data_IF_752941494050
#
_entry.id   IF_752941494050
#
_cell.length_a   1.000
_cell.length_b   1.000
_cell.length_c   1.000
_cell.angle_alpha   90.00
_cell.angle_beta   90.00
_cell.angle_gamma   90.00
#
_symmetry.space_group_name_H-M   'P 1'
#
loop_
_entity.id
_entity.type
_entity.pdbx_description
1 polymer ?
#
# COMPACT_ATOMS: atom_id res chain seq x y z
N UNK A 1 -30.02 41.71 -33.09
CA UNK A 1 -30.27 41.18 -31.62
C UNK A 1 -30.02 39.98 -31.68
N UNK A 2 -29.33 39.30 -31.58
CA UNK A 2 -29.24 38.10 -30.87
C UNK A 2 -28.57 37.69 -29.90
N UNK A 3 -28.96 37.78 -28.80
CA UNK A 3 -28.30 37.15 -27.47
C UNK A 3 -27.98 35.97 -27.25
N UNK A 4 -26.64 35.64 -27.69
CA UNK A 4 -26.29 34.39 -27.48
C UNK A 4 -25.61 34.13 -26.47
N UNK A 5 -26.62 33.91 -25.09
CA UNK A 5 -25.89 33.30 -23.69
C UNK A 5 -24.98 32.15 -23.50
N UNK A 6 -23.88 32.26 -23.92
CA UNK A 6 -23.34 31.16 -23.68
C UNK A 6 -23.07 30.92 -21.59
N UNK A 7 -23.81 30.10 -21.61
CA UNK A 7 -23.56 29.82 -20.37
C UNK A 7 -22.15 28.38 -20.14
N UNK A 8 -21.39 29.28 -19.28
CA UNK A 8 -20.03 28.27 -19.24
C UNK A 8 -20.08 27.55 -17.69
N UNK A 9 -20.66 26.82 -17.55
CA UNK A 9 -20.56 25.98 -16.37
C UNK A 9 -19.64 25.46 -15.86
N UNK A 10 -18.51 26.37 -15.26
CA UNK A 10 -17.26 25.75 -14.61
C UNK A 10 -17.99 25.06 -13.32
N UNK A 11 -17.47 23.70 -13.64
CA UNK A 11 -17.94 22.98 -12.44
C UNK A 11 -16.19 22.57 -11.69
N UNK A 12 -16.65 23.87 -10.48
CA UNK A 12 -15.53 23.57 -9.60
C UNK A 12 -15.14 22.32 -8.80
N UNK A 13 -14.59 21.29 -9.47
CA UNK A 13 -14.40 19.96 -8.96
C UNK A 13 -13.80 20.20 -7.66
N UNK A 14 -14.43 19.93 -6.47
CA UNK A 14 -13.35 20.30 -5.04
C UNK A 14 -12.94 18.43 -4.99
N UNK A 15 -11.90 18.78 -5.80
CA UNK A 15 -11.25 17.27 -5.41
C UNK A 15 -10.76 17.21 -4.37
N UNK A 16 -11.52 16.12 -3.40
CA UNK A 16 -10.58 15.34 -2.44
C UNK A 16 -9.78 14.99 -3.00
N UNK A 17 -7.87 15.33 -2.56
CA UNK A 17 -7.28 14.71 -3.12
C UNK A 17 -7.00 13.41 -1.88
N UNK A 18 -7.59 12.43 -2.62
CA UNK A 18 -6.99 10.92 -1.87
C UNK A 18 -5.52 11.03 -1.69
N UNK A 19 -4.87 10.83 -0.71
CA UNK A 19 -3.37 10.47 -0.50
C UNK A 19 -3.03 8.79 -1.27
N UNK A 20 -2.77 9.22 -2.72
CA UNK A 20 -2.46 8.06 -3.35
C UNK A 20 -1.23 7.40 -3.09
N UNK A 21 -0.45 6.18 -3.35
CA UNK A 21 0.68 5.68 -2.99
C UNK A 21 0.54 4.20 -3.72
N UNK A 22 2.29 4.16 -3.82
CA UNK A 22 2.18 2.88 -4.57
C UNK A 22 2.58 1.59 -4.49
N UNK A 23 2.46 1.45 -3.00
CA UNK A 23 2.42 0.13 -2.28
C UNK A 23 1.87 0.39 -0.67
N UNK A 24 0.85 -0.42 -0.35
CA UNK A 24 -0.02 -0.60 0.89
C UNK A 24 -0.22 -2.03 1.34
N UNK A 25 -0.14 -2.05 2.50
CA UNK A 25 -0.37 -2.85 3.43
C UNK A 25 -0.75 -2.90 4.58
N UNK A 26 -1.50 -4.12 5.37
CA UNK A 26 -2.56 -4.31 5.83
C UNK A 26 -2.27 -4.75 7.60
N UNK A 27 -2.17 -3.62 8.37
CA UNK A 27 -1.32 -3.82 9.74
C UNK A 27 -2.76 -4.94 10.84
N UNK A 28 -1.88 -5.68 11.77
CA UNK A 28 -2.69 -6.19 13.30
C UNK A 28 -1.89 -5.70 14.32
N UNK A 29 -2.73 -5.35 15.87
CA UNK A 29 -2.00 -5.42 17.01
C UNK A 29 -1.39 -6.70 17.40
N UNK A 30 -1.38 -7.69 16.81
CA UNK A 30 -1.05 -8.54 17.02
C UNK A 30 -1.04 -9.21 15.79
N UNK A 31 0.15 -10.11 15.37
CA UNK A 31 0.66 -10.79 14.57
C UNK A 31 2.19 -11.59 14.94
N UNK A 32 2.77 -12.67 14.38
CA UNK A 32 4.06 -12.92 14.91
C UNK A 32 5.17 -13.06 13.52
N UNK A 33 6.30 -13.08 14.05
CA UNK A 33 7.33 -13.02 13.73
C UNK A 33 7.30 -13.88 12.19
N UNK A 34 7.41 -13.34 11.08
CA UNK A 34 7.78 -14.30 9.96
C UNK A 34 9.33 -14.50 9.63
N UNK A 35 9.80 -14.74 8.41
CA UNK A 35 11.44 -15.07 8.30
C UNK A 35 11.84 -14.02 7.68
N UNK A 36 12.61 -13.51 8.10
CA UNK A 36 13.28 -12.00 7.95
C UNK A 36 14.45 -12.48 6.73
N UNK A 37 14.29 -13.65 6.23
CA UNK A 37 15.70 -14.12 4.77
C UNK A 37 14.61 -13.77 3.74
N UNK A 38 13.15 -13.14 3.28
CA UNK A 38 12.43 -13.04 2.17
C UNK A 38 13.00 -12.07 1.77
N UNK A 39 13.20 -10.93 2.41
CA UNK A 39 12.97 -9.28 1.45
C UNK A 39 14.86 -9.92 1.01
N UNK A 40 14.29 -9.31 -0.42
CA UNK A 40 15.46 -8.76 -1.15
C UNK A 40 16.46 -7.77 -0.21
N UNK A 41 17.56 -8.15 -0.12
CA UNK A 41 18.74 -7.03 0.37
C UNK A 41 18.52 -5.89 -0.64
N UNK A 42 18.31 -5.05 -0.29
CA UNK A 42 19.21 -3.40 -1.11
C UNK A 42 20.53 -3.82 -1.14
N UNK A 43 20.80 -3.86 -2.68
CA UNK A 43 21.99 -4.69 -3.07
C UNK A 43 23.43 -3.32 -2.67
N UNK A 44 23.49 -3.06 -1.39
CA UNK A 44 24.70 -1.90 -1.44
C UNK A 44 25.16 -2.19 0.47
N UNK A 45 25.83 -3.20 0.53
CA UNK A 45 27.00 -3.03 1.64
C UNK A 45 27.73 -4.76 1.22
N UNK A 46 29.30 -4.29 1.38
CA UNK A 46 30.32 -5.22 1.52
C UNK A 46 30.02 -6.48 2.43
N UNK A 47 29.56 -7.65 1.42
CA UNK A 47 29.26 -9.03 2.52
C UNK A 47 29.76 -9.18 3.99
N UNK A 48 31.03 -8.83 4.73
CA UNK A 48 30.91 -9.38 5.96
C UNK A 48 30.87 -8.75 7.35
N UNK A 49 30.47 -7.71 7.21
CA UNK A 49 30.13 -6.92 8.13
C UNK A 49 28.91 -6.52 8.99
N UNK A 50 27.76 -7.01 7.57
CA UNK A 50 26.50 -7.01 7.53
C UNK A 50 26.41 -8.27 8.19
N UNK A 51 26.64 -9.49 8.03
CA UNK A 51 26.07 -10.90 8.84
C UNK A 51 25.97 -10.97 9.60
N UNK A 52 27.01 -10.31 10.81
CA UNK A 52 27.24 -10.25 12.32
C UNK A 52 26.52 -9.33 13.16
N UNK A 53 25.99 -8.36 12.42
CA UNK A 53 24.93 -7.56 13.40
C UNK A 53 23.91 -7.80 12.96
N UNK A 54 23.46 -8.80 11.85
CA UNK A 54 22.36 -9.23 11.69
C UNK A 54 21.60 -10.48 12.65
N UNK A 55 22.42 -11.30 13.09
CA UNK A 55 22.50 -12.34 13.99
C UNK A 55 22.27 -11.76 15.94
N UNK A 56 22.92 -10.90 15.92
CA UNK A 56 23.33 -10.58 17.36
C UNK A 56 21.87 -9.64 18.02
N UNK A 57 21.60 -8.58 18.15
CA UNK A 57 20.37 -7.56 18.11
C UNK A 57 19.52 -7.52 17.44
N UNK A 58 18.14 -7.72 18.52
CA UNK A 58 17.01 -7.13 17.65
C UNK A 58 16.27 -7.32 16.62
N UNK A 59 15.42 -9.20 16.52
CA UNK A 59 14.50 -9.58 16.50
C UNK A 59 14.01 -9.12 15.28
N UNK A 60 14.14 -9.23 14.41
CA UNK A 60 14.34 -8.26 12.89
C UNK A 60 12.59 -8.92 12.37
N UNK A 61 11.57 -7.89 13.30
CA UNK A 61 10.08 -7.70 12.79
C UNK A 61 9.54 -7.78 11.11
N UNK A 62 10.30 -8.59 10.62
CA UNK A 62 10.08 -9.32 9.43
C UNK A 62 8.74 -9.92 9.79
N UNK A 63 7.21 -9.61 9.16
CA UNK A 63 6.38 -10.10 9.24
C UNK A 63 5.26 -9.87 10.24
N UNK A 64 5.20 -8.14 10.66
CA UNK A 64 4.46 -7.94 11.35
C UNK A 64 2.89 -7.69 11.27
N UNK A 65 3.03 -7.44 9.67
CA UNK A 65 2.13 -7.41 8.90
C UNK A 65 0.57 -8.44 8.28
N UNK A 66 -0.38 -8.06 8.47
CA UNK A 66 -1.74 -8.79 7.80
C UNK A 66 -1.35 -9.27 6.36
N UNK A 67 -0.32 -10.27 6.21
CA UNK A 67 -0.05 -10.56 4.80
C UNK A 67 -1.81 -11.38 4.21
N UNK A 68 -2.23 -12.05 5.15
CA UNK A 68 -3.90 -12.79 4.74
C UNK A 68 -4.46 -11.58 4.18
N UNK A 69 -5.09 -10.97 5.30
CA UNK A 69 -5.46 -9.54 5.22
C UNK A 69 -5.48 -8.60 3.59
N UNK A 70 -4.11 -8.49 3.79
CA UNK A 70 -3.38 -7.84 2.89
C UNK A 70 -3.59 -8.16 1.41
N UNK A 71 -3.57 -9.47 1.11
CA UNK A 71 -4.17 -10.41 -0.34
C UNK A 71 -5.46 -10.14 -0.40
N UNK A 72 -6.40 -10.57 0.74
CA UNK A 72 -7.70 -10.46 0.45
C UNK A 72 -8.09 -8.47 0.35
N UNK A 73 -7.44 -7.68 0.77
CA UNK A 73 -7.59 -6.47 0.64
C UNK A 73 -7.09 -5.95 -0.86
N UNK A 74 -6.04 -6.36 -1.33
CA UNK A 74 -5.12 -6.12 -2.37
C UNK A 74 -6.38 -6.27 -3.60
N UNK A 75 -7.14 -8.18 -3.41
CA UNK A 75 -8.17 -8.78 -4.49
C UNK A 75 -9.43 -7.90 -4.58
N UNK A 76 -9.78 -7.46 -3.70
CA UNK A 76 -10.96 -6.50 -3.24
C UNK A 76 -10.91 -5.21 -4.01
N UNK A 77 -9.76 -4.42 -3.59
CA UNK A 77 -9.12 -3.34 -4.04
C UNK A 77 -9.14 -3.25 -5.78
N UNK A 78 -8.48 -4.39 -6.09
CA UNK A 78 -8.19 -4.08 -7.57
C UNK A 78 -9.44 -4.77 -8.60
N UNK A 79 -10.38 -5.32 -8.03
CA UNK A 79 -11.84 -5.70 -8.51
C UNK A 79 -12.77 -4.33 -8.75
N UNK A 80 -12.36 -3.18 -7.41
CA UNK A 80 -12.89 -1.76 -7.25
C UNK A 80 -13.31 -1.29 -8.65
N UNK A 81 -14.68 -0.48 -8.71
CA UNK A 81 -15.03 0.32 -9.68
C UNK A 81 -16.18 1.27 -9.60
N UNK A 82 -15.94 2.09 -8.64
CA UNK A 82 -16.77 2.93 -7.97
C UNK A 82 -17.17 4.52 -8.77
N UNK A 83 -16.27 4.61 -9.63
CA UNK A 83 -16.45 6.13 -10.72
C UNK A 83 -15.70 6.51 -11.83
N UNK A 84 -15.37 7.32 -11.99
CA UNK A 84 -14.14 7.68 -12.93
C UNK A 84 -12.61 8.40 -12.40
N UNK A 85 -12.74 8.13 -11.13
CA UNK A 85 -11.43 9.13 -10.79
C UNK A 85 -10.23 7.90 -10.97
N UNK A 86 -8.91 8.47 -10.45
CA UNK A 86 -7.97 7.63 -10.44
C UNK A 86 -8.00 6.48 -9.39
N UNK A 87 -8.36 7.01 -8.27
CA UNK A 87 -8.51 5.77 -7.44
C UNK A 87 -9.71 5.09 -7.08
N UNK A 88 -10.61 5.56 -8.33
CA UNK A 88 -11.93 4.72 -8.21
C UNK A 88 -11.37 3.59 -8.76
N UNK A 89 -10.35 2.99 -9.35
CA UNK A 89 -10.52 1.74 -10.28
C UNK A 89 -8.63 1.77 -9.36
N UNK A 90 -8.12 0.21 -9.80
CA UNK A 90 -6.86 -0.12 -9.73
C UNK A 90 -6.56 -1.11 -10.42
N UNK A 91 -6.17 -0.90 -12.47
CA UNK A 91 -6.43 -2.00 -12.99
C UNK A 91 -4.78 -2.46 -12.90
N UNK A 92 -4.15 -2.23 -12.05
CA UNK A 92 -2.52 -2.65 -11.94
C UNK A 92 -2.17 -2.87 -10.45
N UNK A 93 -3.24 -3.53 -10.01
CA UNK A 93 -3.09 -3.83 -8.44
C UNK A 93 -2.26 -5.16 -8.33
N UNK A 94 -1.07 -5.36 -7.80
CA UNK A 94 -0.65 -6.37 -7.76
C UNK A 94 0.06 -6.72 -6.46
N UNK A 95 0.12 -7.90 -5.99
CA UNK A 95 0.57 -8.34 -4.22
C UNK A 95 2.02 -8.81 -4.69
N UNK A 96 2.57 -8.27 -3.70
CA UNK A 96 4.49 -8.12 -3.72
C UNK A 96 4.69 -8.24 -2.43
N UNK A 97 6.17 -8.58 -1.99
CA UNK A 97 7.39 -8.04 -1.14
C UNK A 97 7.82 -6.76 -1.24
N UNK A 98 7.47 -5.77 -0.01
CA UNK A 98 8.22 -4.64 -0.74
C UNK A 98 8.96 -4.01 1.14
N UNK A 99 10.06 -3.79 0.60
CA UNK A 99 10.40 -2.54 2.08
C UNK A 99 9.38 -1.78 2.07
N UNK A 100 9.41 -1.85 3.30
CA UNK A 100 8.37 -0.29 4.51
C UNK A 100 9.36 0.76 3.91
N UNK A 101 8.45 1.38 4.72
CA UNK A 101 9.37 2.99 5.02
C UNK A 101 10.42 2.73 5.74
N UNK A 102 10.49 1.69 6.20
CA UNK A 102 11.97 1.06 7.09
C UNK A 102 12.73 0.30 6.10
N UNK A 103 13.73 0.48 5.13
CA UNK A 103 14.62 -0.40 4.41
C UNK A 103 14.92 -1.71 5.13
N UNK A 104 14.92 -1.85 6.30
CA UNK A 104 15.01 -3.02 7.11
C UNK A 104 14.31 -4.12 7.01
N UNK A 105 12.79 -3.66 6.84
CA UNK A 105 11.59 -4.10 6.94
C UNK A 105 11.07 -4.38 5.79
N UNK A 106 9.96 -5.59 5.60
CA UNK A 106 9.56 -6.02 4.29
C UNK A 106 7.68 -6.65 4.60
N UNK A 107 7.16 -5.70 3.95
CA UNK A 107 5.69 -6.63 4.05
C UNK A 107 5.42 -7.18 2.84
N UNK A 108 4.03 -7.69 2.63
CA UNK A 108 3.33 -8.01 1.69
C UNK A 108 2.36 -7.23 1.39
N UNK A 109 2.53 -6.57 0.51
CA UNK A 109 2.35 -5.43 -0.21
C UNK A 109 1.49 -5.56 -1.00
N UNK A 110 0.15 -4.56 -1.51
CA UNK A 110 -0.33 -4.30 -2.91
C UNK A 110 0.28 -3.44 -2.85
N UNK A 111 0.40 -3.21 -4.97
CA UNK A 111 1.12 -2.66 -5.28
C UNK A 111 0.56 -2.18 -6.47
N UNK A 112 0.66 -0.48 -6.93
CA UNK A 112 0.15 0.09 -8.07
C UNK A 112 1.35 1.10 -8.39
N UNK A 113 1.96 0.89 -9.45
CA UNK A 113 2.79 1.46 -10.32
C UNK A 113 2.21 2.79 -10.95
N UNK A 114 0.80 3.19 -11.02
CA UNK A 114 0.27 4.58 -11.50
C UNK A 114 -0.47 4.75 -10.40
N UNK A 115 -0.25 4.50 -8.91
CA UNK A 115 -0.74 5.19 -7.68
C UNK A 115 -1.91 5.16 -7.69
N UNK A 116 -3.00 4.01 -7.70
CA UNK A 116 -4.28 3.65 -7.53
C UNK A 116 -4.74 3.50 -5.88
N UNK A 117 -3.61 3.41 -4.93
CA UNK A 117 -3.83 2.76 -3.52
C UNK A 117 -3.97 3.66 -2.46
N UNK A 118 -4.77 3.68 -1.77
CA UNK A 118 -4.73 5.27 -0.50
C UNK A 118 -5.75 5.32 0.15
N UNK A 119 -5.59 6.48 0.92
CA UNK A 119 -6.62 7.37 2.00
C UNK A 119 -7.10 6.30 2.64
N UNK A 120 -8.69 6.59 3.21
CA UNK A 120 -9.60 5.69 4.28
C UNK A 120 -10.13 4.75 3.48
N UNK A 121 -10.14 4.10 2.06
CA UNK A 121 -10.09 3.22 1.07
C UNK A 121 -9.57 1.85 1.59
N UNK A 122 -8.33 2.24 1.43
CA UNK A 122 -7.53 1.05 1.84
C UNK A 122 -7.66 0.43 3.52
N UNK A 123 -7.69 1.32 4.13
CA UNK A 123 -8.05 1.08 5.42
C UNK A 123 -9.32 0.44 5.64
N UNK A 124 -10.40 0.59 5.00
CA UNK A 124 -11.44 0.21 4.96
C UNK A 124 -11.10 -1.26 4.29
N UNK A 125 -10.60 -1.51 3.39
CA UNK A 125 -10.86 -3.40 3.02
C UNK A 125 -9.87 -3.99 3.57
N UNK A 126 -9.02 -3.40 4.60
CA UNK A 126 -7.87 -4.02 5.65
C UNK A 126 -8.66 -4.59 6.67
N UNK A 127 -9.63 -3.75 6.88
CA UNK A 127 -11.11 -3.46 8.54
C UNK A 127 -11.54 -5.22 8.07
N UNK A 128 -12.04 -5.20 6.46
CA UNK A 128 -13.19 -5.69 6.18
C UNK A 128 -12.24 -7.67 6.26
N UNK A 129 -11.29 -7.50 5.73
CA UNK A 129 -10.27 -8.41 5.89
C UNK A 129 -9.77 -9.27 7.08
N UNK A 130 -10.15 -8.03 8.28
CA UNK A 130 -9.76 -8.47 9.32
C UNK A 130 -8.68 -8.16 10.15
N UNK A 131 -8.17 -6.83 9.53
CA UNK A 131 -6.87 -6.13 9.95
C UNK A 131 -7.08 -4.75 11.03
N UNK A 132 -6.34 -5.03 12.20
CA UNK A 132 -6.77 -3.54 12.43
C UNK A 132 -6.59 -2.34 12.36
N UNK A 133 -5.51 -2.54 10.95
CA UNK A 133 -4.89 -0.72 10.76
C UNK A 133 -4.45 -1.20 9.41
N UNK A 134 -3.83 -0.35 8.81
CA UNK A 134 -3.45 -0.29 7.10
C UNK A 134 -2.14 0.93 7.22
N UNK A 135 -1.23 0.88 6.51
CA UNK A 135 0.22 1.69 5.95
C UNK A 135 0.17 1.57 4.80
N UNK A 136 0.52 2.98 4.37
CA UNK A 136 0.72 2.90 2.40
C UNK A 136 1.74 4.42 2.49
N UNK A 137 2.63 3.57 1.30
CA UNK A 137 3.84 4.72 1.43
C UNK A 137 4.04 4.53 -0.57
#
# INVERSE_FOLDING_TARGET
MQLSSVLILLASTTGVIADLHKYAFCTSRIQPIGNPNSCPKKRDTSDNEVLNLARSRIMGRAYADNAEATKKACAAYRKRNTGSKQWDTCPDCTVGVRHTTDPNYCAIACNSDAEHIGGDEWLYYCKQAGADGSEAY
#
